data_IF_134966281842
#
_entry.id   IF_134966281842
#
_cell.length_a   1.000
_cell.length_b   1.000
_cell.length_c   1.000
_cell.angle_alpha   90.00
_cell.angle_beta   90.00
_cell.angle_gamma   90.00
#
_symmetry.space_group_name_H-M   'P 1'
#
loop_
_entity.id
_entity.type
_entity.pdbx_description
1 polymer ?
#
# COMPACT_ATOMS: atom_id res chain seq x y z
N UNK A 1 33.71 3.53 30.75
CA UNK A 1 32.76 3.81 30.04
C UNK A 1 32.64 4.37 28.42
N UNK A 2 33.50 4.67 28.47
CA UNK A 2 33.66 5.45 26.78
C UNK A 2 34.00 4.32 26.26
N UNK A 3 34.45 4.03 25.95
CA UNK A 3 34.76 2.43 25.13
C UNK A 3 33.60 1.48 24.67
N UNK A 4 32.56 1.68 25.80
CA UNK A 4 31.27 0.66 25.47
C UNK A 4 30.40 1.53 24.73
N UNK A 5 30.24 2.97 24.86
CA UNK A 5 29.87 4.02 23.80
C UNK A 5 29.93 4.12 22.53
N UNK A 6 31.27 4.12 22.11
CA UNK A 6 31.72 4.46 21.10
C UNK A 6 32.03 3.32 20.05
N UNK A 7 31.67 2.32 20.65
CA UNK A 7 31.16 0.36 19.96
C UNK A 7 29.55 0.35 19.76
N UNK A 8 28.97 0.92 20.38
CA UNK A 8 27.53 0.98 20.28
C UNK A 8 26.91 2.23 19.21
N UNK A 9 27.85 3.48 19.24
CA UNK A 9 27.51 4.41 18.21
C UNK A 9 28.50 4.02 17.01
N UNK A 10 29.54 3.85 16.43
CA UNK A 10 29.87 2.72 16.00
C UNK A 10 29.12 1.65 15.02
N UNK A 11 28.53 0.78 16.02
CA UNK A 11 27.45 -0.36 15.29
C UNK A 11 26.13 0.40 14.76
N UNK A 12 25.60 1.32 15.57
CA UNK A 12 24.69 2.18 15.02
C UNK A 12 24.81 2.90 13.71
N UNK A 13 26.05 3.31 13.45
CA UNK A 13 26.61 4.10 12.17
C UNK A 13 26.72 3.16 11.29
N UNK A 14 27.36 1.70 11.29
CA UNK A 14 27.69 0.84 10.26
C UNK A 14 25.98 0.44 9.62
N UNK A 15 24.99 0.26 11.41
CA UNK A 15 23.72 -0.21 10.80
C UNK A 15 22.95 1.12 9.88
N UNK A 16 23.40 2.36 10.02
CA UNK A 16 22.83 3.32 9.12
C UNK A 16 23.46 3.37 7.75
N UNK A 17 24.90 3.02 7.68
CA UNK A 17 25.44 3.14 6.33
C UNK A 17 25.05 2.10 5.57
N UNK A 18 24.71 0.65 6.34
CA UNK A 18 24.30 -0.72 5.56
C UNK A 18 22.85 -0.41 5.00
N UNK A 19 21.86 0.71 5.43
CA UNK A 19 20.59 1.02 4.85
C UNK A 19 21.15 2.11 3.35
N UNK A 20 21.93 3.15 4.19
CA UNK A 20 22.39 3.83 2.77
C UNK A 20 22.85 3.37 1.49
N UNK A 21 22.99 2.02 1.73
CA UNK A 21 23.62 1.28 0.58
C UNK A 21 22.42 0.69 -0.11
N UNK A 22 21.14 0.38 0.32
CA UNK A 22 20.26 -0.52 -0.25
C UNK A 22 19.56 0.50 -1.56
N UNK A 23 19.90 -0.12 -2.38
CA UNK A 23 19.24 0.24 -3.88
C UNK A 23 17.77 0.72 -3.63
N UNK A 24 16.72 1.98 -3.84
CA UNK A 24 15.27 2.64 -3.99
C UNK A 24 15.05 0.90 -4.59
N UNK A 25 13.67 1.05 -4.14
CA UNK A 25 12.58 0.25 -4.64
C UNK A 25 12.11 0.66 -6.00
N UNK A 26 11.73 0.04 -6.89
CA UNK A 26 11.16 0.87 -7.72
C UNK A 26 9.42 0.76 -7.92
N UNK A 27 8.72 1.72 -8.10
CA UNK A 27 7.52 1.83 -8.50
C UNK A 27 6.78 2.76 -9.90
N UNK A 28 6.18 1.95 -10.55
CA UNK A 28 5.34 2.46 -11.74
C UNK A 28 4.39 3.09 -11.64
N UNK A 29 4.20 4.52 -11.37
CA UNK A 29 3.36 5.56 -11.34
C UNK A 29 3.69 5.72 -12.80
N UNK A 30 1.78 5.89 -13.25
CA UNK A 30 1.29 5.94 -14.49
C UNK A 30 1.06 7.78 -14.61
N UNK A 31 0.66 8.27 -15.33
CA UNK A 31 0.11 9.61 -15.91
C UNK A 31 -1.18 9.35 -16.55
N UNK A 32 -2.15 10.05 -15.97
CA UNK A 32 -3.42 10.22 -16.57
C UNK A 32 -3.97 11.08 -17.04
N UNK A 33 -4.28 11.54 -18.28
CA UNK A 33 -4.97 12.53 -18.90
C UNK A 33 -5.82 13.41 -18.20
N UNK A 34 -6.57 12.56 -17.79
CA UNK A 34 -7.99 13.22 -16.55
C UNK A 34 -7.61 13.78 -15.72
N UNK A 35 -7.75 14.79 -14.57
CA UNK A 35 -7.73 15.70 -13.48
C UNK A 35 -8.99 15.84 -13.11
N UNK A 36 -10.17 15.47 -11.83
CA UNK A 36 -9.51 14.20 -10.76
C UNK A 36 -9.63 12.95 -11.44
N UNK A 37 -8.49 11.95 -10.67
CA UNK A 37 -9.01 11.08 -11.03
C UNK A 37 -10.37 10.35 -10.81
N UNK A 38 -11.07 10.27 -9.59
CA UNK A 38 -11.78 10.06 -8.80
C UNK A 38 -12.28 11.38 -7.95
N UNK A 39 -13.77 11.30 -8.56
CA UNK A 39 -14.86 12.55 -7.54
C UNK A 39 -15.65 11.62 -6.84
N UNK A 40 -15.96 12.07 -5.77
CA UNK A 40 -17.14 11.18 -5.05
C UNK A 40 -17.96 12.32 -4.46
N UNK A 41 -19.18 12.39 -4.54
CA UNK A 41 -20.26 13.12 -3.95
C UNK A 41 -21.44 12.69 -2.89
N UNK A 42 -21.26 13.19 -1.81
CA UNK A 42 -22.18 12.61 -1.47
C UNK A 42 -22.65 11.55 -0.68
N UNK A 43 -21.97 10.79 -1.09
CA UNK A 43 -21.86 9.45 -0.92
C UNK A 43 -22.08 8.71 0.84
N UNK A 44 -23.25 7.88 0.89
CA UNK A 44 -23.84 7.14 1.57
C UNK A 44 -23.98 5.95 1.70
N UNK A 45 -23.74 5.01 2.35
CA UNK A 45 -23.34 3.67 2.68
C UNK A 45 -23.96 2.86 4.09
N UNK A 46 -24.61 2.10 3.97
CA UNK A 46 -25.48 1.16 5.34
C UNK A 46 -25.17 -0.20 5.07
N UNK A 47 -25.03 -0.81 6.16
CA UNK A 47 -25.36 -2.51 6.70
C UNK A 47 -26.62 -2.56 7.34
N UNK A 48 -27.64 -3.09 6.53
CA UNK A 48 -28.66 -2.84 7.04
C UNK A 48 -28.95 -2.02 7.91
N UNK A 49 -29.98 -1.88 9.01
CA UNK A 49 -30.06 -0.42 9.53
C UNK A 49 -29.04 0.39 10.42
N UNK A 50 -27.61 -0.30 9.84
CA UNK A 50 -26.40 0.53 10.72
C UNK A 50 -25.48 1.81 9.19
N UNK A 51 -25.89 3.06 9.47
CA UNK A 51 -24.97 3.72 8.56
C UNK A 51 -23.56 3.67 8.82
N UNK A 52 -23.17 3.11 7.45
CA UNK A 52 -21.17 3.42 7.75
C UNK A 52 -20.89 4.37 7.24
N UNK A 53 -20.85 4.87 6.43
CA UNK A 53 -20.71 6.42 5.62
C UNK A 53 -22.11 6.70 5.65
N UNK A 54 -21.69 8.85 5.76
CA UNK A 54 -22.86 9.94 5.96
C UNK A 54 -22.05 11.03 4.96
N UNK A 55 -22.70 11.04 4.04
CA UNK A 55 -22.43 12.30 3.47
C UNK A 55 -21.13 12.56 3.04
N UNK A 56 -20.41 11.85 2.60
CA UNK A 56 -18.76 11.54 1.99
C UNK A 56 -18.95 12.15 0.86
N UNK A 57 -17.48 13.25 0.89
CA UNK A 57 -17.78 13.98 -0.42
C UNK A 57 -16.27 14.39 -0.53
N UNK A 58 -14.68 13.78 -1.57
CA UNK A 58 -14.17 14.47 -1.85
C UNK A 58 -13.18 14.40 -3.67
N UNK A 59 -12.04 14.84 -3.45
CA UNK A 59 -11.88 14.46 -5.27
C UNK A 59 -10.27 13.45 -5.05
N UNK A 60 -9.72 12.83 -5.80
CA UNK A 60 -8.43 12.78 -5.50
C UNK A 60 -7.77 13.48 -6.66
N UNK A 61 -6.94 13.32 -6.71
CA UNK A 61 -6.48 14.27 -8.12
C UNK A 61 -4.87 13.76 -8.33
N UNK A 62 -4.40 13.85 -9.59
CA UNK A 62 -2.70 13.16 -9.83
C UNK A 62 -2.19 14.10 -9.09
N UNK A 63 -1.25 12.96 -8.18
CA UNK A 63 -0.19 13.38 -7.33
C UNK A 63 -0.70 13.01 -5.33
N UNK A 64 -1.99 13.13 -5.58
CA UNK A 64 -2.72 13.32 -4.01
C UNK A 64 -2.21 12.21 -3.60
N UNK A 65 -1.20 12.05 -2.43
CA UNK A 65 -1.51 10.77 -1.27
C UNK A 65 -2.26 11.21 -0.02
N UNK A 66 -3.51 10.38 -0.17
CA UNK A 66 -4.27 10.87 0.49
C UNK A 66 -4.44 9.43 1.81
N UNK A 67 -4.60 9.71 2.78
CA UNK A 67 -4.59 8.71 3.95
C UNK A 67 -6.21 8.87 4.18
N UNK A 68 -6.68 7.79 4.83
CA UNK A 68 -7.91 7.19 4.54
C UNK A 68 -7.78 6.97 6.36
N UNK A 69 -8.36 8.16 7.08
CA UNK A 69 -8.04 7.89 9.10
C UNK A 69 -9.29 7.79 9.57
N UNK A 70 -9.42 6.85 10.83
CA UNK A 70 -10.32 6.78 11.71
C UNK A 70 -10.32 5.40 12.21
N UNK A 71 -11.34 5.63 13.34
CA UNK A 71 -11.20 4.18 14.24
C UNK A 71 -11.64 3.03 13.25
N UNK A 72 -11.46 2.23 14.51
CA UNK A 72 -11.96 0.70 13.67
C UNK A 72 -13.32 0.50 13.53
N UNK A 73 -13.96 -0.37 12.22
CA UNK A 73 -15.25 -0.02 12.21
C UNK A 73 -16.10 1.37 11.46
N UNK A 74 -15.20 2.52 10.88
CA UNK A 74 -15.48 3.82 10.79
C UNK A 74 -15.92 3.38 9.42
N UNK A 75 -15.59 2.54 8.87
CA UNK A 75 -16.22 2.71 7.23
C UNK A 75 -15.00 2.15 6.07
N UNK A 76 -13.67 2.65 6.53
CA UNK A 76 -12.17 3.06 5.70
C UNK A 76 -12.04 1.78 4.49
N UNK A 77 -12.69 0.44 5.37
CA UNK A 77 -12.39 -0.77 3.78
C UNK A 77 -13.93 -0.19 3.43
N UNK A 78 -14.98 -0.02 3.76
CA UNK A 78 -16.71 0.07 3.11
C UNK A 78 -15.75 0.75 1.88
N UNK A 79 -15.77 2.24 2.03
CA UNK A 79 -15.07 3.29 1.12
C UNK A 79 -13.97 2.53 0.07
N UNK A 80 -13.49 1.93 0.39
CA UNK A 80 -12.09 1.33 -0.22
C UNK A 80 -12.63 0.77 -1.54
N UNK A 81 -13.63 -0.52 -0.60
CA UNK A 81 -14.37 -1.28 -1.51
C UNK A 81 -15.40 -1.02 -2.45
N UNK A 82 -16.15 0.00 -2.05
CA UNK A 82 -16.80 1.01 -2.53
C UNK A 82 -15.97 1.84 -3.92
N UNK A 83 -15.12 2.30 -3.53
CA UNK A 83 -13.94 2.95 -4.44
C UNK A 83 -13.17 2.11 -5.84
N UNK A 84 -13.30 0.74 -5.36
CA UNK A 84 -13.00 -0.54 -6.59
C UNK A 84 -14.38 -0.84 -6.93
N UNK A 85 -15.10 -0.55 -7.17
CA UNK A 85 -16.38 -1.26 -7.41
C UNK A 85 -16.60 -2.69 -7.09
N UNK A 86 -16.03 -2.80 -6.00
CA UNK A 86 -16.50 -4.22 -5.19
C UNK A 86 -17.44 -4.20 -4.57
N UNK A 87 -17.88 -3.08 -3.95
CA UNK A 87 -19.37 -2.78 -3.40
C UNK A 87 -20.32 -2.08 -3.85
N UNK A 88 -21.53 -2.60 -4.23
CA UNK A 88 -22.14 -1.46 -5.17
C UNK A 88 -24.22 -0.92 -3.80
N UNK A 89 -23.85 -1.30 -2.70
CA UNK A 89 -24.47 -0.98 -1.78
C UNK A 89 -24.34 0.51 -0.98
N UNK A 90 -24.37 1.45 -2.23
CA UNK A 90 -24.21 2.87 -1.58
C UNK A 90 -25.18 4.04 -2.32
N UNK A 91 -25.43 5.56 -1.80
CA UNK A 91 -26.16 6.43 -2.42
C UNK A 91 -25.04 7.42 -2.68
N UNK A 92 -25.59 8.37 -3.74
CA UNK A 92 -24.79 9.70 -3.71
C UNK A 92 -23.94 8.69 -5.32
N UNK A 93 -23.22 10.10 -5.58
CA UNK A 93 -22.22 9.82 -6.84
C UNK A 93 -20.87 9.40 -6.75
N UNK A 94 -20.52 8.49 -7.84
CA UNK A 94 -18.64 8.43 -7.76
C UNK A 94 -18.46 8.48 -9.45
N UNK A 95 -17.66 9.41 -10.13
CA UNK A 95 -17.05 9.26 -11.55
C UNK A 95 -15.48 9.23 -10.94
N UNK A 96 -15.16 8.18 -11.80
CA UNK A 96 -13.94 7.62 -12.20
C UNK A 96 -13.31 7.89 -13.55
N UNK A 97 -12.15 8.48 -13.64
CA UNK A 97 -11.61 8.63 -14.65
C UNK A 97 -11.51 7.34 -15.93
N UNK A 98 -12.11 7.02 -17.16
CA UNK A 98 -12.13 6.21 -18.06
C UNK A 98 -10.40 5.64 -18.20
N UNK A 99 -10.62 4.30 -18.29
CA UNK A 99 -9.87 3.40 -18.34
C UNK A 99 -8.59 3.79 -17.12
N UNK A 100 -8.83 4.14 -16.14
CA UNK A 100 -8.23 4.52 -14.72
C UNK A 100 -7.42 2.80 -14.68
N UNK A 101 -6.14 2.78 -14.45
CA UNK A 101 -5.43 1.40 -13.96
C UNK A 101 -5.48 1.75 -12.30
N UNK A 102 -5.37 0.52 -11.14
CA UNK A 102 -6.35 0.76 -9.95
C UNK A 102 -4.91 -0.68 -10.04
N UNK A 103 -3.97 -0.28 -8.88
CA UNK A 103 -3.06 -1.38 -8.17
C UNK A 103 -3.64 -1.86 -6.83
N UNK A 104 -3.98 -2.57 -6.14
CA UNK A 104 -4.37 -2.87 -4.90
C UNK A 104 -4.04 -3.66 -4.01
N UNK A 105 -3.79 -3.40 -2.57
CA UNK A 105 -3.60 -4.36 -1.72
C UNK A 105 -4.60 -4.39 -0.54
N UNK A 106 -5.25 -5.42 -0.52
CA UNK A 106 -6.33 -5.83 0.90
C UNK A 106 -5.67 -5.90 1.15
N UNK A 107 -6.06 -5.58 3.16
CA UNK A 107 -6.50 -5.80 4.06
C UNK A 107 -6.07 -7.52 4.01
N UNK A 108 -6.98 -7.91 4.17
CA UNK A 108 -7.05 -9.38 3.90
C UNK A 108 -5.96 -10.46 3.39
N UNK A 109 -5.14 -11.08 3.80
CA UNK A 109 -4.14 -12.29 2.96
C UNK A 109 -4.22 -13.51 2.89
N UNK A 110 -5.49 -13.69 3.58
CA UNK A 110 -5.94 -15.29 3.42
C UNK A 110 -5.77 -16.33 2.81
N UNK A 111 -6.27 -15.40 1.20
CA UNK A 111 -6.71 -16.13 -0.33
C UNK A 111 -4.92 -16.26 -0.95
N UNK A 112 -3.80 -16.07 -0.45
CA UNK A 112 -2.47 -15.72 -0.49
C UNK A 112 -2.04 -17.72 -0.47
N UNK A 113 -2.58 -18.64 -1.71
CA UNK A 113 -2.02 -20.05 -1.44
C UNK A 113 -1.76 -20.88 -2.73
N UNK A 114 -0.61 -21.61 -2.63
CA UNK A 114 -0.10 -22.31 -4.09
C UNK A 114 1.47 -21.57 -4.43
N UNK A 115 1.81 -21.68 -5.50
CA UNK A 115 3.25 -21.31 -5.85
C UNK A 115 3.14 -19.99 -6.09
N UNK A 116 4.09 -18.75 -5.51
CA UNK A 116 4.08 -17.86 -5.51
C UNK A 116 4.74 -17.56 -7.46
N UNK A 117 5.06 -18.01 -7.68
CA UNK A 117 5.29 -17.69 -9.35
C UNK A 117 4.02 -17.88 -10.15
N UNK A 118 3.00 -18.71 -9.97
CA UNK A 118 2.14 -18.74 -10.49
C UNK A 118 1.14 -17.43 -10.58
N UNK A 119 1.06 -17.03 -8.86
CA UNK A 119 0.66 -15.77 -8.07
C UNK A 119 1.34 -14.73 -8.88
N UNK A 120 2.10 -14.70 -9.56
CA UNK A 120 3.22 -13.42 -10.05
C UNK A 120 2.27 -13.39 -11.19
N UNK A 121 2.29 -14.50 -12.28
CA UNK A 121 1.98 -14.53 -13.25
C UNK A 121 0.39 -14.34 -13.41
N UNK A 122 -0.27 -14.54 -12.85
CA UNK A 122 -2.04 -14.41 -12.51
C UNK A 122 -1.80 -12.80 -12.18
N UNK A 123 -1.23 -12.20 -11.58
CA UNK A 123 -1.41 -10.51 -11.78
C UNK A 123 -0.79 -9.54 -12.76
N UNK A 124 -0.12 -10.33 -13.89
CA UNK A 124 0.41 -9.91 -15.11
C UNK A 124 1.38 -8.73 -14.81
N UNK A 125 2.31 -9.04 -14.20
CA UNK A 125 3.56 -8.12 -13.59
C UNK A 125 4.90 -8.50 -14.17
N UNK A 126 5.99 -8.46 -14.01
CA UNK A 126 7.08 -8.37 -14.59
C UNK A 126 7.95 -9.24 -13.46
N UNK A 127 8.01 -11.02 -13.95
CA UNK A 127 8.06 -11.47 -12.18
C UNK A 127 9.66 -11.56 -12.19
N UNK A 128 10.38 -11.22 -12.73
CA UNK A 128 12.35 -10.34 -12.46
C UNK A 128 12.31 -9.17 -11.94
N UNK A 129 11.31 -8.57 -11.99
CA UNK A 129 11.41 -6.84 -11.22
C UNK A 129 10.67 -7.69 -9.79
N UNK A 130 9.40 -8.32 -9.98
CA UNK A 130 8.53 -8.58 -8.92
C UNK A 130 9.31 -9.31 -8.02
N UNK A 131 10.39 -10.26 -8.20
CA UNK A 131 11.39 -10.84 -7.58
C UNK A 131 11.86 -10.20 -7.24
N UNK A 132 13.15 -9.01 -7.43
CA UNK A 132 13.95 -8.47 -7.17
C UNK A 132 13.30 -7.13 -6.03
N UNK A 133 12.12 -6.80 -6.00
CA UNK A 133 11.67 -6.24 -4.92
C UNK A 133 10.92 -6.65 -3.59
N UNK A 134 11.26 -8.30 -4.16
CA UNK A 134 11.04 -8.95 -2.95
C UNK A 134 12.43 -9.37 -2.18
N UNK A 135 13.22 -9.34 -2.63
CA UNK A 135 14.77 -9.41 -2.48
C UNK A 135 15.02 -8.28 -1.49
N UNK A 136 14.73 -7.27 -2.52
CA UNK A 136 14.85 -6.14 -1.72
C UNK A 136 14.16 -5.72 -0.60
N UNK A 137 12.97 -6.47 -0.15
CA UNK A 137 11.97 -6.53 0.87
C UNK A 137 13.10 -7.40 2.07
N UNK A 138 13.94 -8.14 1.66
CA UNK A 138 14.65 -8.93 2.78
C UNK A 138 13.58 -10.12 2.42
N UNK A 139 13.37 -10.95 1.34
CA UNK A 139 12.27 -12.45 1.49
C UNK A 139 13.68 -13.23 0.78
N UNK A 140 13.51 -14.23 1.67
CA UNK A 140 14.40 -15.27 1.36
C UNK A 140 14.18 -16.09 0.55
N UNK A 141 15.63 -16.80 -0.11
CA UNK A 141 15.43 -17.15 -1.17
C UNK A 141 14.54 -18.75 -1.34
N UNK A 142 14.47 -19.45 -0.19
CA UNK A 142 13.55 -20.42 0.41
C UNK A 142 12.55 -20.22 0.15
N UNK A 143 11.47 -18.82 0.02
CA UNK A 143 10.48 -19.00 0.21
C UNK A 143 10.01 -18.71 -1.16
N UNK A 144 10.76 -18.21 -2.05
CA UNK A 144 10.35 -18.48 -3.71
C UNK A 144 9.95 -19.75 -3.77
N UNK A 145 10.50 -21.03 -3.05
CA UNK A 145 10.41 -21.97 -3.69
C UNK A 145 9.11 -22.89 -2.73
N UNK A 146 8.84 -22.40 -2.06
CA UNK A 146 7.34 -22.71 -0.67
C UNK A 146 6.13 -22.29 -1.25
N UNK A 147 4.96 -23.05 -0.78
CA UNK A 147 4.04 -22.83 -0.64
C UNK A 147 3.29 -21.49 0.00
N UNK A 148 2.66 -20.48 -0.61
CA UNK A 148 2.52 -19.32 -0.34
C UNK A 148 1.45 -19.20 1.24
N UNK A 149 0.74 -20.78 0.91
CA UNK A 149 -0.38 -20.98 2.37
C UNK A 149 0.68 -20.81 3.64
N UNK A 150 1.73 -21.26 3.76
CA UNK A 150 2.96 -21.16 4.57
C UNK A 150 3.96 -20.30 5.38
N UNK A 151 3.50 -19.02 4.37
CA UNK A 151 4.15 -17.61 4.72
C UNK A 151 3.37 -17.27 6.23
N UNK A 152 4.52 -16.46 6.45
CA UNK A 152 4.02 -15.33 7.67
C UNK A 152 2.66 -14.58 7.29
N UNK A 153 2.27 -13.87 8.07
CA UNK A 153 1.51 -12.58 7.36
C UNK A 153 2.41 -11.34 7.13
N UNK A 154 3.10 -11.16 7.46
CA UNK A 154 4.59 -10.15 6.79
C UNK A 154 4.71 -10.62 5.37
N UNK A 155 5.38 -11.92 5.16
CA UNK A 155 5.75 -12.43 4.25
C UNK A 155 5.12 -12.40 3.18
N UNK A 156 3.04 -12.84 3.71
CA UNK A 156 2.50 -12.25 2.46
C UNK A 156 1.93 -11.08 2.03
N UNK A 157 2.29 -10.08 2.98
CA UNK A 157 2.07 -8.53 2.51
C UNK A 157 3.67 -8.05 1.82
N UNK A 158 4.45 -8.84 1.90
CA UNK A 158 5.59 -8.16 1.27
C UNK A 158 5.83 -8.58 -0.38
N UNK A 159 4.86 -10.00 -0.40
CA UNK A 159 4.15 -10.70 -1.47
C UNK A 159 3.40 -9.29 -2.18
N UNK A 160 2.58 -9.01 -1.66
CA UNK A 160 1.37 -7.88 -2.29
C UNK A 160 2.11 -6.59 -2.29
N UNK A 161 2.88 -5.97 -1.72
CA UNK A 161 3.62 -4.82 -1.77
C UNK A 161 4.35 -4.80 -3.43
N UNK A 162 5.16 -6.10 -3.24
CA UNK A 162 6.09 -6.24 -4.25
C UNK A 162 5.25 -6.67 -5.96
N UNK A 163 4.12 -7.10 -5.76
CA UNK A 163 3.17 -7.49 -7.11
C UNK A 163 2.72 -5.63 -7.07
N UNK A 164 2.32 -4.61 -6.22
CA UNK A 164 1.69 -3.85 -6.57
C UNK A 164 2.93 -2.37 -6.71
N UNK A 165 3.94 -2.77 -6.71
CA UNK A 165 5.19 -1.75 -6.86
C UNK A 165 5.47 -1.78 -8.47
N UNK A 166 5.14 -3.54 -8.78
CA UNK A 166 5.79 -3.40 -10.08
C UNK A 166 4.71 -3.50 -10.91
N UNK A 167 3.37 -3.01 -10.60
CA UNK A 167 1.98 -2.74 -11.35
C UNK A 167 2.36 -1.33 -12.21
N UNK A 168 2.18 -1.67 -13.54
CA UNK A 168 2.11 -0.33 -14.23
C UNK A 168 0.56 0.35 -13.16
N UNK A 169 0.19 1.74 -12.45
CA UNK A 169 -1.09 2.02 -12.22
C UNK A 169 -0.84 3.52 -12.19
N UNK A 170 -2.14 3.99 -12.13
CA UNK A 170 -2.29 5.54 -12.36
C UNK A 170 -2.61 5.62 -10.79
N UNK A 171 -3.57 4.30 -10.12
CA UNK A 171 -3.85 5.09 -8.76
C UNK A 171 -3.46 3.56 -8.03
N UNK A 172 -2.95 3.93 -6.75
CA UNK A 172 -2.55 2.97 -5.84
C UNK A 172 -3.51 3.06 -4.77
N UNK A 173 -3.91 1.92 -3.92
CA UNK A 173 -4.97 1.93 -3.23
C UNK A 173 -4.37 0.92 -1.90
N UNK A 174 -4.15 0.98 -1.00
CA UNK A 174 -3.36 0.14 -0.06
C UNK A 174 -4.25 0.12 1.46
N UNK A 175 -4.79 -1.24 1.16
CA UNK A 175 -5.57 -1.27 2.95
C UNK A 175 -4.87 -1.92 4.19
N UNK A 176 -3.76 -1.38 5.06
CA UNK A 176 -3.07 -1.38 6.04
C UNK A 176 -2.01 -2.30 5.26
N UNK A 177 -1.28 -1.84 4.33
CA UNK A 177 -0.11 -2.83 3.71
C UNK A 177 0.64 -3.00 4.91
N UNK A 178 1.26 -2.12 5.71
CA UNK A 178 2.76 -1.87 6.70
C UNK A 178 1.89 -3.08 7.88
N UNK A 179 1.15 -3.17 8.00
CA UNK A 179 1.30 -4.48 9.14
C UNK A 179 2.01 -5.54 9.06
N UNK A 180 2.31 -6.06 10.31
CA UNK A 180 3.30 -7.48 10.09
C UNK A 180 5.08 -6.90 9.56
N UNK A 181 4.85 -6.06 8.42
CA UNK A 181 6.16 -5.41 7.80
C UNK A 181 7.60 -5.03 9.10
N UNK A 182 8.46 -5.91 8.68
CA UNK A 182 9.68 -5.11 9.59
C UNK A 182 10.19 -3.61 9.11
N UNK A 183 10.93 -3.58 10.16
CA UNK A 183 11.11 -2.12 10.11
C UNK A 183 12.13 -1.55 8.87
N UNK A 184 12.80 -2.24 8.65
CA UNK A 184 13.80 -1.88 7.41
C UNK A 184 12.83 -1.44 5.71
N UNK A 185 12.13 -2.77 5.73
CA UNK A 185 11.30 -2.51 4.30
C UNK A 185 10.41 -1.74 4.85
N UNK A 186 10.14 -1.17 5.84
CA UNK A 186 8.93 0.05 5.80
C UNK A 186 9.64 1.17 5.37
N UNK A 187 10.99 1.55 6.16
CA UNK A 187 11.25 2.66 5.44
C UNK A 187 11.65 2.62 4.37
N UNK A 188 12.01 1.25 3.59
CA UNK A 188 12.23 1.60 1.64
C UNK A 188 11.29 1.65 1.15
N UNK A 189 9.86 1.77 1.80
CA UNK A 189 8.24 1.56 1.09
C UNK A 189 8.26 3.21 1.18
N UNK A 190 8.34 3.87 2.14
CA UNK A 190 8.32 5.30 2.50
C UNK A 190 9.03 6.02 2.07
N UNK A 191 10.14 5.66 1.99
CA UNK A 191 11.72 6.58 0.82
C UNK A 191 10.93 6.44 -0.36
N UNK A 192 10.34 5.33 -0.82
CA UNK A 192 10.24 5.12 -2.46
C UNK A 192 8.79 5.47 -2.81
N UNK A 193 7.90 5.70 -1.67
CA UNK A 193 6.69 6.80 -1.64
C UNK A 193 7.03 8.25 -2.05
N UNK A 194 7.77 8.89 -1.23
CA UNK A 194 8.14 10.17 -1.23
C UNK A 194 9.08 10.59 -2.13
N UNK A 195 10.14 9.53 -3.07
CA UNK A 195 10.36 9.39 -4.21
C UNK A 195 9.81 9.76 -5.34
N UNK A 196 9.16 8.49 -5.68
CA UNK A 196 8.08 8.60 -6.59
C UNK A 196 6.62 9.40 -6.61
N UNK A 197 6.41 9.93 -5.51
CA UNK A 197 5.20 10.76 -5.21
C UNK A 197 4.05 10.14 -6.06
N UNK A 198 3.69 9.00 -6.22
CA UNK A 198 2.39 8.37 -6.88
C UNK A 198 1.17 9.00 -6.46
N UNK A 199 -0.15 8.72 -7.19
CA UNK A 199 -1.35 8.83 -6.38
C UNK A 199 -1.41 7.77 -5.56
N UNK A 200 -1.74 7.76 -4.38
CA UNK A 200 -2.05 6.54 -3.40
C UNK A 200 -3.25 7.08 -2.41
N UNK A 201 -4.10 6.10 -2.56
CA UNK A 201 -5.11 6.25 -1.24
C UNK A 201 -4.54 4.97 -0.34
N UNK A 202 -4.54 5.29 1.17
CA UNK A 202 -4.37 4.28 1.95
C UNK A 202 -4.81 4.36 3.37
N UNK A 203 -4.92 3.51 3.62
CA UNK A 203 -4.99 3.39 5.56
C UNK A 203 -4.45 2.87 5.99
N UNK A 204 -4.23 3.25 7.04
CA UNK A 204 -2.88 3.15 7.84
C UNK A 204 -2.72 4.05 9.42
N UNK A 205 -2.73 2.75 10.85
CA UNK A 205 -2.92 3.24 11.93
C UNK A 205 -1.86 4.01 12.69
N UNK A 206 -0.61 3.91 11.82
CA UNK A 206 0.73 4.87 12.46
C UNK A 206 0.52 6.42 12.19
N UNK A 207 0.35 7.23 13.24
CA UNK A 207 0.19 8.47 13.07
C UNK A 207 1.40 8.85 12.43
N UNK A 208 2.58 8.32 12.74
CA UNK A 208 3.53 8.96 12.05
C UNK A 208 3.89 8.65 10.42
N UNK A 209 3.50 7.95 10.29
CA UNK A 209 3.65 7.53 8.36
C UNK A 209 2.71 8.35 7.88
N UNK A 210 1.66 8.48 8.59
CA UNK A 210 0.15 9.44 7.96
C UNK A 210 0.97 10.86 7.82
N UNK A 211 1.70 10.97 8.85
CA UNK A 211 2.06 12.53 8.66
C UNK A 211 3.27 12.94 8.14
N UNK A 212 3.89 11.84 7.69
CA UNK A 212 5.44 11.79 7.04
C UNK A 212 4.77 11.96 5.49
N UNK A 213 4.01 10.95 5.14
CA UNK A 213 3.64 10.18 3.50
C UNK A 213 2.38 11.01 2.89
N UNK A 214 1.38 11.72 3.84
CA UNK A 214 0.12 12.13 3.26
C UNK A 214 0.08 13.72 3.07
N UNK A 215 -0.52 13.62 1.84
CA UNK A 215 -0.42 15.23 2.00
C UNK A 215 -2.17 15.89 1.53
N UNK A 216 -2.79 14.65 1.90
CA UNK A 216 -4.53 14.64 2.14
C UNK A 216 -4.97 14.01 3.48
N UNK A 217 -6.01 14.20 4.02
CA UNK A 217 -6.13 12.88 4.74
C UNK A 217 -8.08 13.22 5.07
N UNK A 218 -8.74 12.08 4.97
CA UNK A 218 -9.36 11.72 4.77
C UNK A 218 -10.42 11.37 5.88
N UNK A 219 -11.00 12.06 7.27
CA UNK A 219 -10.90 11.73 8.51
C UNK A 219 -12.42 10.71 8.47
N UNK A 220 -12.68 9.85 9.33
CA UNK A 220 -14.13 9.40 9.50
C UNK A 220 -14.24 9.39 11.28
#
# INVERSE_FOLDING_TARGET
>A
MENRQNKAIEEKQSLLKDIETKESLLLHSLQHHKNPLISVSNLSSCYGERQILSNVSFEIKQGDIVAIYGGNGSGKSTLIKILLGINHEYTGEIKLAGNLKISYIPQDTSNLTGSLNEYIHKQDVDETLCKTILSKLDFSRELFEMDMKNYSDGQKKKVLIAISLSKPAHLFVWDEPLNYIDVISRIQIEETIKEVKPTLIFVEHDKRFVEDIANKIIQF
#
